data_IF_381763206819
#
_entry.id   IF_381763206819
#
_cell.length_a   1.000
_cell.length_b   1.000
_cell.length_c   1.000
_cell.angle_alpha   90.00
_cell.angle_beta   90.00
_cell.angle_gamma   90.00
#
_symmetry.space_group_name_H-M   'P 1'
#
loop_
_entity.id
_entity.type
_entity.pdbx_description
1 polymer ?
#
# COMPACT_ATOMS: atom_id res chain seq x y z
N UNK A 1 -21.83 4.20 3.22
CA UNK A 1 -20.79 2.70 2.49
C UNK A 1 -19.77 2.55 3.72
N UNK A 2 -19.66 1.57 3.77
CA UNK A 2 -18.60 1.00 5.37
C UNK A 2 -17.43 1.14 4.62
N UNK A 3 -16.03 0.95 5.08
CA UNK A 3 -15.02 1.63 4.65
C UNK A 3 -13.99 0.21 5.17
N UNK A 4 -12.69 0.10 5.00
CA UNK A 4 -11.87 -0.66 5.72
C UNK A 4 -10.71 -0.02 5.56
N UNK A 5 -10.08 0.30 6.58
CA UNK A 5 -8.59 0.72 6.77
C UNK A 5 -7.61 -0.58 6.73
N UNK A 6 -7.11 -0.62 5.92
CA UNK A 6 -5.62 -1.58 5.65
C UNK A 6 -4.16 -0.81 5.25
N UNK A 7 -3.72 -1.21 6.60
CA UNK A 7 -2.23 -1.21 6.51
C UNK A 7 -1.66 -1.92 5.37
N UNK A 8 -0.60 -1.62 4.85
CA UNK A 8 -0.32 -2.10 3.76
C UNK A 8 1.40 -1.65 3.57
N UNK A 9 2.20 -2.64 4.20
CA UNK A 9 3.77 -2.44 3.63
C UNK A 9 4.45 -2.76 2.34
N UNK A 10 4.99 -2.21 2.27
CA UNK A 10 5.67 -1.85 0.38
C UNK A 10 7.24 -2.12 0.75
N UNK A 11 8.08 -3.02 0.28
CA UNK A 11 9.06 -3.23 0.11
C UNK A 11 9.48 -2.61 -1.00
N UNK A 12 10.27 -1.51 -1.58
CA UNK A 12 11.06 -0.94 -2.37
C UNK A 12 11.74 -2.49 -2.96
N UNK A 13 12.21 -2.48 -4.58
CA UNK A 13 13.55 -3.35 -5.69
C UNK A 13 14.87 -2.92 -4.72
N UNK A 14 14.94 -1.64 -4.37
CA UNK A 14 16.13 -1.40 -3.99
C UNK A 14 16.27 0.06 -2.98
N UNK A 15 17.55 0.37 -2.67
CA UNK A 15 17.51 1.38 -1.51
C UNK A 15 17.72 2.67 -2.27
N UNK A 16 17.83 2.21 -3.20
CA UNK A 16 17.88 3.88 -4.27
C UNK A 16 16.45 4.64 -4.78
N UNK A 17 15.40 3.69 -4.47
CA UNK A 17 13.91 4.04 -4.45
C UNK A 17 13.79 5.32 -3.87
N UNK A 18 13.21 6.61 -4.54
CA UNK A 18 12.60 7.37 -3.83
C UNK A 18 11.03 6.80 -3.30
N UNK A 19 10.97 6.64 -2.21
CA UNK A 19 9.39 6.40 -1.53
C UNK A 19 8.87 7.04 -1.60
N UNK A 20 8.62 8.23 -1.68
CA UNK A 20 8.03 9.59 -1.60
C UNK A 20 7.08 9.15 -3.27
N UNK A 21 8.20 9.30 -4.59
CA UNK A 21 7.90 9.18 -6.14
C UNK A 21 7.10 7.63 -5.85
N UNK A 22 7.37 6.28 -5.29
CA UNK A 22 6.81 5.68 -5.15
C UNK A 22 5.66 5.44 -4.61
N UNK A 23 5.59 6.11 -3.65
CA UNK A 23 3.90 6.35 -3.11
C UNK A 23 3.07 7.13 -4.22
N UNK A 24 3.74 8.19 -4.80
CA UNK A 24 2.35 8.54 -6.12
C UNK A 24 2.57 7.89 -6.71
N UNK A 25 3.16 6.86 -7.67
CA UNK A 25 2.92 6.05 -8.45
C UNK A 25 1.77 4.87 -8.30
N UNK A 26 2.21 4.57 -7.06
CA UNK A 26 1.34 3.32 -6.11
C UNK A 26 0.04 4.27 -6.38
N UNK A 27 -0.62 5.50 -5.74
CA UNK A 27 -1.66 6.26 -5.71
C UNK A 27 -2.37 6.46 -7.21
N UNK A 28 -1.85 6.92 -7.60
CA UNK A 28 -1.97 6.84 -9.69
C UNK A 28 -2.70 5.66 -9.94
N UNK A 29 -1.86 4.43 -9.37
CA UNK A 29 -2.09 2.68 -9.98
C UNK A 29 -3.81 2.17 -9.05
N UNK A 30 -4.18 2.87 -7.96
CA UNK A 30 -4.79 2.29 -7.14
C UNK A 30 -6.79 2.06 -7.92
N UNK A 31 -7.25 1.40 -7.88
CA UNK A 31 -8.44 1.52 -8.70
C UNK A 31 -9.61 2.80 -7.89
N UNK A 32 -10.76 2.71 -8.33
CA UNK A 32 -12.28 3.78 -8.09
C UNK A 32 -12.38 2.92 -6.71
N UNK A 33 -12.10 4.52 -5.68
CA UNK A 33 -12.86 3.56 -4.32
C UNK A 33 -11.52 3.25 -3.33
N UNK A 34 -10.27 3.26 -3.87
CA UNK A 34 -9.33 3.33 -2.80
C UNK A 34 -8.75 4.46 -2.89
N UNK A 35 -8.32 5.03 -1.33
CA UNK A 35 -7.64 5.90 -0.71
C UNK A 35 -6.69 6.00 -0.35
N UNK A 36 -5.45 6.64 -0.38
CA UNK A 36 -4.26 6.20 0.31
C UNK A 36 -4.71 7.56 1.67
N UNK A 37 -4.86 7.77 3.19
CA UNK A 37 -5.10 8.32 4.07
C UNK A 37 -3.84 9.14 4.90
N UNK A 38 -2.88 7.85 4.34
CA UNK A 38 -1.30 8.50 5.33
C UNK A 38 -0.25 7.69 4.71
N UNK A 39 0.39 7.67 5.66
CA UNK A 39 1.84 6.46 5.25
C UNK A 39 2.98 6.81 6.04
N UNK A 40 3.65 6.12 6.45
CA UNK A 40 4.72 5.99 6.78
C UNK A 40 6.11 5.47 6.14
N UNK A 41 7.28 5.62 6.98
CA UNK A 41 8.53 5.05 6.93
C UNK A 41 9.03 4.33 7.44
N UNK A 42 9.14 3.05 7.10
CA UNK A 42 9.64 2.00 8.55
C UNK A 42 11.19 1.26 8.22
N UNK A 43 12.37 1.78 8.56
CA UNK A 43 13.39 1.68 8.56
C UNK A 43 13.80 -0.17 8.85
N UNK A 44 13.96 -1.07 7.63
CA UNK A 44 14.21 -2.09 7.91
C UNK A 44 15.82 -3.10 8.53
N UNK A 45 16.66 -2.92 7.70
CA UNK A 45 18.01 -3.32 7.36
C UNK A 45 18.94 -2.77 6.45
N UNK A 46 20.19 -2.69 6.37
CA UNK A 46 21.38 -2.72 5.45
C UNK A 46 20.73 -0.99 5.02
N UNK A 47 19.99 -0.43 5.20
CA UNK A 47 19.72 1.02 4.99
C UNK A 47 18.54 0.74 4.00
N UNK A 48 17.75 -0.07 3.66
CA UNK A 48 16.04 -0.44 2.98
C UNK A 48 15.38 0.17 4.18
N UNK A 49 14.35 0.37 3.35
CA UNK A 49 13.51 1.13 4.39
C UNK A 49 12.03 0.85 3.35
N UNK A 50 10.95 0.10 4.37
CA UNK A 50 9.73 -0.06 3.89
C UNK A 50 8.74 1.70 3.53
N UNK A 51 8.21 1.43 2.66
CA UNK A 51 6.51 2.37 2.50
C UNK A 51 5.73 1.93 3.69
N UNK A 52 4.92 2.03 4.49
CA UNK A 52 3.79 1.59 5.23
C UNK A 52 2.80 2.35 4.55
N UNK A 53 1.63 1.65 3.67
CA UNK A 53 0.27 2.81 3.39
C UNK A 53 -0.79 2.49 4.60
N UNK A 54 -1.48 3.38 4.39
CA UNK A 54 -2.51 3.58 4.98
C UNK A 54 -3.67 3.75 3.95
N UNK A 55 -4.17 3.00 3.68
CA UNK A 55 -5.17 2.11 2.68
C UNK A 55 -6.79 2.65 2.92
N UNK A 56 -7.58 3.44 2.61
CA UNK A 56 -9.34 3.10 2.78
C UNK A 56 -9.52 2.16 1.43
N UNK A 57 -10.13 1.61 1.75
CA UNK A 57 -10.88 0.63 0.35
C UNK A 57 -12.55 0.66 0.92
N UNK A 58 -13.82 0.20 -0.15
CA UNK A 58 -15.11 -0.67 0.08
C UNK A 58 -14.72 -1.58 0.48
N UNK A 59 -15.48 -1.55 2.07
CA UNK A 59 -15.74 -2.78 2.61
C UNK A 59 -16.31 -4.29 1.70
N UNK A 60 -17.10 -3.90 0.79
CA UNK A 60 -18.17 -4.45 -0.37
C UNK A 60 -16.86 -5.37 -1.36
N UNK A 61 -15.51 -5.15 -1.68
CA UNK A 61 -15.07 -5.76 -2.56
C UNK A 61 -14.77 -7.06 -2.68
N UNK A 62 -14.91 -7.44 -3.60
CA UNK A 62 -14.81 -8.86 -4.05
C UNK A 62 -13.25 -9.00 -4.06
N UNK A 63 -12.90 -10.58 -3.48
CA UNK A 63 -11.99 -10.82 -3.02
C UNK A 63 -10.78 -10.39 -2.31
N UNK A 64 -11.49 -9.48 -1.25
CA UNK A 64 -10.65 -8.74 -0.07
C UNK A 64 -9.86 -7.70 -0.41
N UNK A 65 -8.43 -7.98 0.07
CA UNK A 65 -7.39 -6.94 -0.26
C UNK A 65 -6.66 -7.40 -1.26
N UNK A 66 -6.90 -8.61 -2.00
CA UNK A 66 -6.30 -8.69 -3.00
C UNK A 66 -6.05 -7.98 -4.49
N UNK A 67 -6.96 -7.26 -4.68
CA UNK A 67 -7.47 -6.59 -5.65
C UNK A 67 -6.59 -5.13 -5.52
N UNK A 68 -6.20 -4.73 -3.89
CA UNK A 68 -5.05 -3.84 -3.97
C UNK A 68 -3.59 -4.61 -3.68
N UNK A 69 -3.25 -5.63 -2.92
CA UNK A 69 -2.18 -5.72 -3.42
C UNK A 69 -1.43 -6.07 -4.73
N UNK A 70 -2.15 -7.00 -5.79
CA UNK A 70 -2.52 -7.03 -7.08
C UNK A 70 -2.16 -5.92 -7.77
N UNK A 71 -2.76 -4.56 -7.53
CA UNK A 71 -2.69 -3.09 -8.18
C UNK A 71 -1.23 -2.70 -6.93
N UNK A 72 -1.02 -3.12 -6.27
CA UNK A 72 0.58 -2.07 -6.00
C UNK A 72 1.67 -2.58 -6.65
N UNK A 73 1.71 -4.23 -6.68
CA UNK A 73 2.63 -4.95 -6.79
C UNK A 73 3.08 -4.92 -8.40
N UNK A 74 1.98 -4.62 -9.35
CA UNK A 74 2.10 -4.27 -10.46
C UNK A 74 2.78 -2.95 -10.78
N UNK A 75 2.96 -2.21 -10.06
CA UNK A 75 3.87 -0.71 -9.78
C UNK A 75 5.53 -0.44 -9.83
N UNK A 76 5.93 -0.54 -10.76
CA UNK A 76 7.83 -0.70 -10.96
C UNK A 76 8.24 -0.03 -9.48
N UNK A 77 8.95 -0.52 -8.98
CA UNK A 77 10.06 -0.61 -7.94
C UNK A 77 9.20 -0.89 -6.81
N UNK A 78 8.49 -1.53 -7.00
CA UNK A 78 7.74 -2.33 -5.63
C UNK A 78 8.11 -4.13 -6.04
N UNK A 79 8.70 -4.53 -4.99
CA UNK A 79 8.95 -5.72 -4.65
C UNK A 79 8.43 -6.69 -3.96
N UNK A 80 7.69 -6.16 -2.93
CA UNK A 80 6.60 -6.97 -2.35
C UNK A 80 5.59 -5.76 -1.36
N UNK A 81 4.27 -6.61 -1.69
CA UNK A 81 3.66 -6.04 -0.44
C UNK A 81 2.93 -7.20 0.36
N UNK A 82 2.38 -6.45 1.26
CA UNK A 82 2.67 -7.18 2.58
C UNK A 82 1.46 -6.78 3.73
N UNK A 83 0.32 -7.02 3.79
CA UNK A 83 -0.97 -7.06 4.67
C UNK A 83 -0.59 -6.76 5.96
N UNK A 84 -0.15 -6.24 6.90
CA UNK A 84 -0.41 -5.90 8.07
C UNK A 84 -1.38 -6.26 9.12
N UNK A 85 -2.47 -5.40 8.61
CA UNK A 85 -3.51 -5.29 9.68
C UNK A 85 -4.78 -4.81 8.71
N UNK A 86 -5.91 -5.27 9.10
CA UNK A 86 -6.71 -4.33 8.47
C UNK A 86 -8.31 -4.08 9.48
N UNK A 87 -8.61 -2.96 9.82
CA UNK A 87 -9.70 -2.40 10.25
C UNK A 87 -10.88 -2.10 9.73
N UNK A 88 -12.03 -2.10 10.32
CA UNK A 88 -12.63 -1.71 9.99
C UNK A 88 -13.79 -0.70 10.48
N UNK A 89 -13.93 0.66 9.90
CA UNK A 89 -14.55 1.72 10.51
C UNK A 89 -15.48 1.75 10.06
N UNK A 90 -16.50 1.68 11.26
CA UNK A 90 -17.30 1.85 11.57
C UNK A 90 -18.32 3.47 11.84
#
# INVERSE_FOLDING_TARGET
MAKVLVLLKVLPEDINIDLEELKEKIRQALPKGYEIKGYDIEPIAFGLKALRLYVFMPEETEGGTEPLENAVMKVEGVSQVEVEAVHRIT
#
